data_IF_706737935463
#
_entry.id   IF_706737935463
#
_cell.length_a   1.000
_cell.length_b   1.000
_cell.length_c   1.000
_cell.angle_alpha   90.00
_cell.angle_beta   90.00
_cell.angle_gamma   90.00
#
_symmetry.space_group_name_H-M   'P 1'
#
loop_
_entity.id
_entity.type
_entity.pdbx_description
1 polymer ?
#
# COMPACT_ATOMS: atom_id res chain seq x y z
N UNK A 1 -10.91 15.49 -2.24
CA UNK A 1 -10.61 14.87 -2.86
C UNK A 1 -9.98 14.00 -4.18
N UNK A 2 -9.60 15.10 -4.73
CA UNK A 2 -8.21 15.11 -5.46
C UNK A 2 -7.03 14.18 -4.99
N UNK A 3 -7.14 14.65 -3.69
CA UNK A 3 -5.85 14.52 -2.62
C UNK A 3 -5.70 13.05 -2.43
N UNK A 4 -6.90 12.39 -2.21
CA UNK A 4 -6.37 11.01 -1.53
C UNK A 4 -6.75 9.81 -2.83
N UNK A 5 -6.30 10.30 -4.07
CA UNK A 5 -6.84 9.45 -5.40
C UNK A 5 -5.66 8.63 -5.68
N UNK A 6 -3.93 8.41 -5.47
CA UNK A 6 -3.22 7.89 -5.40
C UNK A 6 -3.49 6.74 -4.04
N UNK A 7 -4.00 6.62 -3.05
CA UNK A 7 -4.16 6.26 -2.14
C UNK A 7 -5.47 5.39 -2.30
N UNK A 8 -6.61 5.82 -3.10
CA UNK A 8 -7.62 5.04 -3.22
C UNK A 8 -7.64 4.27 -4.41
N UNK A 9 -6.85 4.34 -4.97
CA UNK A 9 -6.13 3.70 -6.15
C UNK A 9 -4.99 2.36 -5.65
N UNK A 10 -4.42 3.01 -4.84
CA UNK A 10 -3.26 2.06 -4.27
C UNK A 10 -4.12 0.78 -3.07
N UNK A 11 -5.41 1.07 -2.66
CA UNK A 11 -6.20 0.09 -1.79
C UNK A 11 -7.04 -0.99 -2.89
N UNK A 12 -7.37 0.08 -3.79
CA UNK A 12 -8.23 -1.01 -4.56
C UNK A 12 -7.60 -1.84 -5.51
N UNK A 13 -6.66 -1.48 -5.83
CA UNK A 13 -5.20 -2.14 -6.34
C UNK A 13 -5.17 -3.41 -4.73
N UNK A 14 -4.77 -2.92 -3.78
CA UNK A 14 -4.48 -4.23 -3.02
C UNK A 14 -5.48 -4.97 -2.97
N UNK A 15 -6.84 -4.34 -2.58
CA UNK A 15 -7.92 -5.29 -2.65
C UNK A 15 -8.44 -6.11 -3.44
N UNK A 16 -8.10 -5.94 -4.66
CA UNK A 16 -7.92 -6.39 -5.84
C UNK A 16 -7.08 -7.60 -5.95
N UNK A 17 -5.99 -7.54 -5.26
CA UNK A 17 -4.97 -8.95 -5.52
C UNK A 17 -5.87 -9.92 -4.69
N UNK A 18 -5.62 -9.27 -3.26
CA UNK A 18 -6.59 -10.39 -2.06
C UNK A 18 -7.80 -11.12 -2.46
N UNK A 19 -8.73 -10.22 -3.17
CA UNK A 19 -9.81 -10.85 -3.82
C UNK A 19 -10.03 -11.79 -4.90
N UNK A 20 -9.10 -11.63 -5.58
CA UNK A 20 -9.06 -12.24 -6.99
C UNK A 20 -7.60 -13.57 -6.79
N UNK A 21 -6.89 -13.06 -5.60
CA UNK A 21 -5.90 -14.70 -5.64
C UNK A 21 -6.90 -15.76 -5.11
N UNK A 22 -6.26 -16.89 -5.92
CA UNK A 22 -7.33 -18.04 -5.98
C UNK A 22 -6.40 -18.63 -4.82
N UNK A 23 -4.96 -18.27 -4.19
CA UNK A 23 -4.11 -19.11 -3.32
C UNK A 23 -4.87 -18.43 -1.56
N UNK A 24 -5.53 -18.05 -1.30
CA UNK A 24 -5.91 -17.68 0.06
C UNK A 24 -7.04 -17.94 0.29
N UNK A 25 -8.08 -18.54 0.61
CA UNK A 25 -9.22 -19.28 1.64
C UNK A 25 -10.00 -17.74 1.97
N UNK A 26 -11.32 -17.83 2.37
CA UNK A 26 -12.41 -16.70 2.68
C UNK A 26 -12.11 -16.09 3.63
N UNK A 27 -11.45 -16.83 5.02
CA UNK A 27 -11.22 -16.58 5.71
C UNK A 27 -9.84 -15.03 6.47
N UNK A 28 -8.98 -15.83 5.10
CA UNK A 28 -7.70 -14.94 5.04
C UNK A 28 -7.45 -13.79 4.36
N UNK A 29 -8.91 -13.75 3.21
CA UNK A 29 -9.03 -12.53 2.37
C UNK A 29 -9.82 -11.84 3.68
N UNK A 30 -10.87 -12.19 4.20
CA UNK A 30 -11.65 -11.10 4.91
C UNK A 30 -10.46 -10.54 5.79
N UNK A 31 -9.94 -11.37 6.29
CA UNK A 31 -8.95 -10.84 7.77
C UNK A 31 -8.04 -9.26 6.90
N UNK A 32 -7.41 -9.60 5.75
CA UNK A 32 -6.86 -8.70 4.83
C UNK A 32 -7.81 -7.50 4.44
N UNK A 33 -9.09 -7.60 3.73
CA UNK A 33 -9.50 -6.76 3.53
C UNK A 33 -9.99 -6.22 4.70
N UNK A 34 -10.23 -6.50 5.49
CA UNK A 34 -10.83 -5.75 6.94
C UNK A 34 -9.49 -5.00 7.41
N UNK A 35 -8.38 -5.90 7.21
CA UNK A 35 -7.08 -4.45 7.76
C UNK A 35 -6.75 -3.87 6.60
N UNK A 36 -6.65 -3.64 5.65
CA UNK A 36 -7.03 -2.67 4.57
C UNK A 36 -8.10 -1.45 4.94
N UNK A 37 -8.77 -1.71 5.15
CA UNK A 37 -10.05 -0.97 4.72
C UNK A 37 -10.00 -0.11 6.44
N UNK A 38 -9.13 -0.90 7.50
CA UNK A 38 -9.39 0.12 8.65
C UNK A 38 -7.99 0.78 8.73
N UNK A 39 -6.45 0.21 8.04
CA UNK A 39 -5.69 1.36 7.61
C UNK A 39 -6.11 2.41 6.65
N UNK A 40 -7.16 2.16 5.81
CA UNK A 40 -7.76 3.12 4.91
C UNK A 40 -8.18 4.28 6.05
N UNK A 41 -9.11 3.75 6.64
CA UNK A 41 -9.63 4.61 7.43
C UNK A 41 -8.55 5.59 8.48
N UNK A 42 -7.70 4.88 9.15
CA UNK A 42 -6.91 5.33 10.18
C UNK A 42 -5.69 6.79 9.18
N UNK A 43 -5.47 5.98 8.10
CA UNK A 43 -4.69 7.12 7.34
C UNK A 43 -5.60 8.46 6.63
N UNK A 44 -7.27 8.59 6.49
CA UNK A 44 -7.57 9.85 6.12
C UNK A 44 -7.66 10.37 7.67
N UNK A 45 -8.28 9.93 8.88
CA UNK A 45 -8.75 10.68 9.93
C UNK A 45 -7.10 11.50 10.54
N UNK A 46 -5.69 10.57 10.41
CA UNK A 46 -4.77 10.95 11.21
C UNK A 46 -4.10 11.78 10.29
N UNK A 47 -4.62 12.26 8.75
CA UNK A 47 -4.07 13.06 7.67
C UNK A 47 -5.11 14.46 8.01
N UNK A 48 -6.17 14.06 8.23
CA UNK A 48 -7.14 15.18 8.21
C UNK A 48 -6.83 15.73 9.94
N UNK A 49 -6.73 15.26 10.77
CA UNK A 49 -6.42 15.79 11.92
C UNK A 49 -4.77 16.21 12.37
N UNK A 50 -3.54 15.60 11.42
CA UNK A 50 -2.88 16.93 11.08
C UNK A 50 -2.63 18.19 10.26
N UNK A 51 -3.87 18.27 9.21
CA UNK A 51 -3.81 18.96 8.67
C UNK A 51 -3.94 20.25 9.16
N UNK A 52 -5.36 20.19 10.08
CA UNK A 52 -6.28 20.72 10.96
C UNK A 52 -5.38 21.65 11.88
N UNK A 53 -4.60 20.79 12.43
CA UNK A 53 -4.18 21.39 13.74
C UNK A 53 -3.10 22.29 13.13
N UNK A 54 -2.45 22.24 12.29
CA UNK A 54 -1.45 23.28 11.43
C UNK A 54 -1.73 24.16 10.67
N UNK A 55 -3.05 23.89 9.80
CA UNK A 55 -4.32 24.92 9.56
C UNK A 55 -4.21 26.67 10.24
N UNK A 56 -3.50 27.57 9.66
CA UNK A 56 -3.63 29.13 9.88
C UNK A 56 -2.01 29.23 10.86
N UNK A 57 -1.38 28.26 11.11
CA UNK A 57 -0.20 28.48 11.58
C UNK A 57 1.04 28.84 10.97
N UNK A 58 0.84 29.67 10.54
CA UNK A 58 1.69 29.84 9.30
C UNK A 58 3.51 30.40 9.82
N UNK A 59 3.76 30.16 10.35
CA UNK A 59 4.93 30.42 11.06
C UNK A 59 5.88 29.48 11.59
N UNK A 60 5.36 28.01 11.74
CA UNK A 60 6.16 26.63 11.65
C UNK A 60 6.15 25.78 10.88
N UNK A 61 6.53 25.75 9.57
CA UNK A 61 6.43 25.00 8.43
C UNK A 61 7.28 23.63 9.08
N UNK A 62 8.34 23.68 9.88
CA UNK A 62 9.19 22.32 9.85
C UNK A 62 8.35 21.66 11.67
N UNK A 63 7.41 21.92 11.97
CA UNK A 63 6.87 20.92 12.74
C UNK A 63 6.08 19.67 12.02
N UNK A 64 4.83 20.43 11.22
CA UNK A 64 3.97 19.71 10.74
C UNK A 64 4.50 18.99 9.35
N UNK A 65 5.51 19.39 8.99
CA UNK A 65 6.36 18.88 8.02
C UNK A 65 7.24 17.44 8.52
N UNK A 66 7.42 17.01 9.42
CA UNK A 66 8.15 16.25 10.10
C UNK A 66 7.04 15.36 10.67
N UNK A 67 6.14 15.77 11.67
CA UNK A 67 4.78 14.97 11.88
C UNK A 67 4.56 13.79 11.08
N UNK A 68 3.97 15.29 9.76
CA UNK A 68 3.71 14.32 8.49
C UNK A 68 4.26 13.05 8.02
N UNK A 69 5.65 13.89 7.61
CA UNK A 69 6.61 12.28 7.21
C UNK A 69 7.13 11.40 8.13
N UNK A 70 6.67 11.88 9.35
CA UNK A 70 6.89 10.15 10.15
C UNK A 70 5.69 9.62 10.19
N UNK A 71 4.69 10.11 10.04
CA UNK A 71 3.19 9.57 10.08
C UNK A 71 3.35 8.91 8.51
N UNK A 72 3.46 9.56 7.53
CA UNK A 72 3.77 8.63 6.27
C UNK A 72 4.72 7.83 6.31
N UNK A 73 5.87 7.75 6.59
CA UNK A 73 6.67 7.05 7.12
C UNK A 73 6.05 5.51 7.46
N UNK A 74 5.47 5.76 8.49
CA UNK A 74 4.76 4.19 9.41
C UNK A 74 3.86 4.07 8.79
N UNK A 75 2.82 4.89 7.92
CA UNK A 75 1.73 4.34 7.18
C UNK A 75 2.05 3.36 5.92
N UNK A 76 3.29 4.05 5.54
CA UNK A 76 3.51 3.30 4.66
C UNK A 76 4.08 1.74 4.57
N UNK A 77 4.49 1.61 5.66
CA UNK A 77 5.67 0.46 5.91
C UNK A 77 4.20 -0.61 6.26
N UNK A 78 2.84 0.14 7.16
CA UNK A 78 1.87 -0.22 7.50
C UNK A 78 1.10 -0.92 5.93
N UNK A 79 1.09 -0.01 4.99
CA UNK A 79 0.04 -0.36 3.78
C UNK A 79 1.14 -1.55 2.84
N UNK A 80 2.72 -1.24 2.79
CA UNK A 80 3.30 -2.07 2.06
C UNK A 80 3.93 -3.24 2.60
N UNK A 81 4.27 -3.10 3.40
CA UNK A 81 4.71 -4.89 4.20
C UNK A 81 4.02 -5.91 4.17
N UNK A 82 2.89 -5.72 4.37
CA UNK A 82 2.33 -6.88 4.69
C UNK A 82 1.67 -7.42 2.99
N UNK A 83 1.53 -6.56 2.16
CA UNK A 83 1.42 -6.38 0.76
C UNK A 83 2.46 -7.45 0.01
N UNK A 84 3.99 -7.23 0.20
CA UNK A 84 4.93 -7.69 -0.21
C UNK A 84 5.24 -9.06 0.09
N UNK A 85 4.92 -9.47 1.43
CA UNK A 85 4.71 -10.28 1.86
C UNK A 85 3.62 -11.18 1.64
N UNK A 86 2.84 -10.96 0.76
CA UNK A 86 1.32 -11.62 0.23
C UNK A 86 2.06 -12.02 -1.10
N UNK A 87 2.68 -10.92 -1.54
CA UNK A 87 3.03 -10.94 -3.22
C UNK A 87 4.05 -12.23 -3.19
N UNK A 88 5.08 -12.14 -2.22
CA UNK A 88 5.89 -13.14 -2.37
C UNK A 88 5.33 -14.56 -1.89
N UNK A 89 4.42 -14.88 -1.00
CA UNK A 89 3.86 -15.78 -1.11
C UNK A 89 2.52 -16.46 -1.76
N UNK A 90 2.29 -15.45 -2.44
CA UNK A 90 1.66 -15.68 -4.06
C UNK A 90 2.59 -16.27 -5.10
N UNK A 91 3.54 -15.66 -5.16
CA UNK A 91 5.03 -15.97 -6.37
C UNK A 91 5.16 -17.62 -5.54
N UNK A 92 5.63 -17.77 -4.35
CA UNK A 92 5.83 -19.03 -4.39
C UNK A 92 4.98 -20.01 -4.10
N UNK A 93 3.39 -20.08 -4.16
CA UNK A 93 2.35 -20.58 -3.90
C UNK A 93 2.20 -20.62 -6.05
N UNK A 94 2.64 -19.83 -6.37
CA UNK A 94 2.22 -19.85 -8.16
C UNK A 94 3.56 -21.06 -8.35
N UNK A 95 4.93 -20.91 -7.90
CA UNK A 95 5.71 -21.86 -8.08
C UNK A 95 4.97 -23.34 -7.70
N UNK A 96 4.96 -23.44 -6.74
CA UNK A 96 4.86 -24.78 -6.56
C UNK A 96 2.90 -25.44 -7.52
N UNK A 97 2.75 -24.42 -7.85
CA UNK A 97 1.22 -25.27 -8.57
C UNK A 97 1.61 -25.81 -10.10
N UNK A 98 1.11 -27.20 -9.87
CA UNK A 98 1.67 -28.36 -11.53
C UNK A 98 0.30 -27.62 -11.91
N UNK A 99 -1.13 -27.49 -11.80
CA UNK A 99 -1.82 -27.30 -13.24
C UNK A 99 -1.67 -25.51 -13.15
N UNK A 100 -1.19 -24.57 -12.52
CA UNK A 100 -0.69 -23.32 -12.92
C UNK A 100 -0.45 -23.29 -14.04
N UNK A 101 -0.93 -21.93 -14.93
CA UNK A 101 -0.50 -21.88 -16.27
C UNK A 101 0.54 -21.13 -16.44
N UNK A 102 2.10 -21.20 -15.27
CA UNK A 102 3.14 -20.60 -14.96
C UNK A 102 3.94 -21.34 -15.44
N UNK A 103 4.31 -22.07 -16.91
CA UNK A 103 5.88 -22.59 -16.84
C UNK A 103 7.10 -22.26 -16.17
N UNK A 104 7.91 -22.59 -15.26
CA UNK A 104 8.69 -22.47 -13.88
C UNK A 104 9.44 -21.35 -15.16
N UNK A 105 9.69 -21.23 -16.36
CA UNK A 105 10.67 -20.08 -16.57
C UNK A 105 9.97 -18.70 -16.91
N UNK A 106 8.25 -18.62 -16.38
CA UNK A 106 8.36 -17.25 -16.92
C UNK A 106 8.04 -16.18 -15.73
N UNK A 107 8.94 -16.87 -14.26
CA UNK A 107 8.20 -16.32 -13.14
C UNK A 107 9.00 -14.69 -12.81
N UNK A 108 10.36 -14.54 -13.67
CA UNK A 108 11.25 -13.88 -13.42
C UNK A 108 11.14 -12.98 -14.56
N UNK A 109 10.13 -13.02 -15.73
CA UNK A 109 9.10 -12.27 -16.44
C UNK A 109 8.10 -11.11 -15.61
N UNK A 110 7.19 -11.77 -14.33
CA UNK A 110 6.43 -11.07 -13.72
C UNK A 110 6.96 -10.41 -12.38
N UNK A 111 7.59 -11.23 -11.54
CA UNK A 111 8.27 -10.66 -10.50
C UNK A 111 8.82 -9.76 -11.23
N UNK A 112 9.51 -9.44 -11.64
CA UNK A 112 10.29 -7.96 -11.83
C UNK A 112 9.53 -6.76 -11.89
N UNK A 113 8.15 -7.03 -12.88
CA UNK A 113 7.65 -5.54 -13.07
C UNK A 113 6.81 -5.79 -12.24
N UNK A 114 6.49 -6.61 -11.31
CA UNK A 114 5.41 -6.29 -9.86
C UNK A 114 6.27 -5.91 -9.07
N UNK A 115 7.49 -6.38 -8.99
CA UNK A 115 8.59 -5.41 -7.71
C UNK A 115 8.94 -4.27 -8.22
N UNK A 116 9.16 -4.12 -9.52
CA UNK A 116 9.26 -2.34 -9.91
C UNK A 116 7.69 -1.46 -9.65
N UNK A 117 6.56 -1.90 -9.74
CA UNK A 117 5.44 -1.55 -9.66
C UNK A 117 5.20 -1.25 -8.17
N UNK A 118 5.92 -2.08 -7.56
CA UNK A 118 5.18 -1.89 -5.63
C UNK A 118 6.34 -1.03 -5.48
N UNK A 119 7.89 -1.27 -5.90
CA UNK A 119 8.84 -0.12 -5.54
C UNK A 119 8.60 1.70 -6.36
N UNK A 120 7.86 1.81 -7.56
CA UNK A 120 7.10 3.15 -7.90
C UNK A 120 6.38 3.40 -7.49
N UNK A 121 5.35 2.44 -6.47
CA UNK A 121 4.15 3.15 -6.07
C UNK A 121 4.48 2.99 -4.53
N UNK A 122 5.32 2.74 -3.99
CA UNK A 122 6.21 3.07 -2.42
C UNK A 122 6.41 4.43 -2.38
N UNK A 123 7.50 4.70 -3.82
CA UNK A 123 7.99 6.02 -3.95
C UNK A 123 6.86 6.97 -3.88
N UNK A 124 6.16 6.80 -5.04
CA UNK A 124 5.12 7.82 -5.46
C UNK A 124 4.04 8.10 -3.62
N UNK A 125 3.74 7.09 -3.06
CA UNK A 125 2.80 7.18 -2.01
C UNK A 125 3.66 8.04 -0.91
N UNK A 126 5.05 8.03 -0.99
CA UNK A 126 6.22 9.07 -0.15
C UNK A 126 5.99 10.03 -0.68
N UNK A 127 6.12 10.66 -1.88
CA UNK A 127 6.40 11.61 -2.56
C UNK A 127 4.65 12.72 -2.57
N UNK A 128 4.35 12.04 -3.02
CA UNK A 128 2.80 12.49 -2.55
C UNK A 128 1.93 13.15 -1.05
N UNK A 129 2.46 12.18 -0.52
CA UNK A 129 2.36 12.35 1.10
C UNK A 129 2.81 12.47 2.08
N UNK A 130 4.14 12.78 2.04
CA UNK A 130 5.44 13.00 3.13
C UNK A 130 5.71 14.44 2.49
N UNK A 131 6.15 14.90 0.87
CA UNK A 131 6.85 16.02 0.87
C UNK A 131 5.62 17.71 0.65
N UNK A 132 6.55 18.45 1.43
CA UNK A 132 5.90 19.89 0.76
C UNK A 132 6.67 20.36 0.13
N UNK A 133 5.67 20.98 -1.52
CA UNK A 133 6.70 21.72 -1.67
C UNK A 133 6.42 23.20 -1.03
#
# INVERSE_FOLDING_TARGET
MQEYILFVILLVLFIAVIIFTRYLNKPVKSLFTIYYLVIGVLFIIVKERIDSAYEGVATTPNVNWIVNNEWVADIRHLLFVPMIGLLIYLLYKGYQDPKGPWKRSNILGVTIPLATLLAVLYFLFTYMYGYHF
#
